data_IF_373687375721
#
_entry.id   IF_373687375721
#
_cell.length_a   1.000
_cell.length_b   1.000
_cell.length_c   1.000
_cell.angle_alpha   90.00
_cell.angle_beta   90.00
_cell.angle_gamma   90.00
#
_symmetry.space_group_name_H-M   'P 1'
#
loop_
_entity.id
_entity.type
_entity.pdbx_description
1 polymer ?
#
# COMPACT_ATOMS: atom_id res chain seq x y z
N UNK A 1 4.07 -0.71 -4.35
CA UNK A 1 4.47 0.97 -3.93
C UNK A 1 3.53 2.03 -3.51
N UNK A 2 3.70 2.93 -2.37
CA UNK A 2 2.69 3.91 -3.04
C UNK A 2 3.32 5.33 -2.59
N UNK A 3 3.03 6.49 -3.23
CA UNK A 3 3.32 7.94 -3.04
C UNK A 3 2.44 8.60 -1.61
N UNK A 4 2.69 8.58 -0.92
CA UNK A 4 1.91 9.44 0.34
C UNK A 4 2.08 10.56 0.46
N UNK A 5 1.42 11.60 0.75
CA UNK A 5 1.60 13.02 0.62
C UNK A 5 1.24 13.52 1.49
N UNK A 6 1.85 14.98 1.60
CA UNK A 6 2.29 15.38 3.11
C UNK A 6 0.64 14.99 4.39
N UNK A 7 -0.41 15.59 3.69
CA UNK A 7 -1.48 15.02 4.64
C UNK A 7 -1.33 13.38 4.95
N UNK A 8 -0.58 12.69 4.58
CA UNK A 8 -0.46 10.78 5.09
C UNK A 8 -2.04 10.35 3.72
N UNK A 9 -2.11 11.07 2.85
CA UNK A 9 -2.98 10.41 1.99
C UNK A 9 -2.17 9.72 0.96
N UNK A 10 -2.68 8.46 0.34
CA UNK A 10 -1.92 7.57 -0.97
C UNK A 10 -2.75 8.54 -2.15
N UNK A 11 -1.76 9.09 -2.82
CA UNK A 11 -2.39 9.54 -3.90
C UNK A 11 -1.47 8.70 -5.03
N UNK A 12 -0.72 7.83 -5.25
CA UNK A 12 -0.48 6.40 -5.88
C UNK A 12 -0.11 5.31 -5.20
N UNK A 13 -0.57 4.59 -6.15
CA UNK A 13 -0.33 3.18 -5.57
C UNK A 13 -0.10 2.03 -7.12
N UNK A 14 0.79 1.14 -7.15
CA UNK A 14 2.11 0.84 -7.54
C UNK A 14 2.52 -0.74 -7.50
N UNK A 15 2.25 -2.02 -8.39
CA UNK A 15 2.28 -3.16 -8.10
C UNK A 15 4.26 -3.53 -8.10
N UNK A 16 4.76 -4.20 -7.59
CA UNK A 16 6.46 -4.00 -7.23
C UNK A 16 6.67 -5.56 -8.03
N UNK A 17 5.41 -6.11 -7.34
CA UNK A 17 5.70 -7.48 -7.41
C UNK A 17 4.11 -8.78 -7.63
N UNK A 18 4.18 -8.78 -8.60
CA UNK A 18 2.98 -9.26 -9.33
C UNK A 18 2.58 -10.83 -8.40
N UNK A 19 1.16 -10.99 -8.40
CA UNK A 19 0.39 -12.24 -7.13
C UNK A 19 0.32 -13.31 -8.43
N UNK A 20 0.21 -14.31 -8.02
CA UNK A 20 0.70 -15.53 -8.87
C UNK A 20 -1.08 -15.79 -9.84
N UNK A 21 -2.10 -15.20 -8.53
CA UNK A 21 -3.47 -14.40 -8.97
C UNK A 21 -3.87 -13.06 -9.26
N UNK A 22 -4.12 -13.02 -10.41
CA UNK A 22 -4.51 -11.27 -11.00
C UNK A 22 -5.41 -10.56 -9.80
N UNK A 23 -6.23 -11.27 -9.53
CA UNK A 23 -7.29 -9.91 -8.67
C UNK A 23 -6.39 -10.19 -7.69
N UNK A 24 -5.79 -10.60 -7.05
CA UNK A 24 -5.36 -10.21 -5.61
C UNK A 24 -4.35 -9.05 -5.97
N UNK A 25 -3.37 -8.87 -7.24
CA UNK A 25 -2.58 -7.29 -7.71
C UNK A 25 -4.21 -6.07 -7.69
N UNK A 26 -5.13 -6.27 -8.07
CA UNK A 26 -6.22 -5.57 -8.13
C UNK A 26 -6.49 -5.14 -6.63
N UNK A 27 -6.75 -6.23 -5.78
CA UNK A 27 -7.33 -6.03 -4.21
C UNK A 27 -6.46 -5.24 -3.48
N UNK A 28 -4.85 -5.48 -3.70
CA UNK A 28 -4.04 -4.98 -2.74
C UNK A 28 -3.29 -3.74 -3.58
N UNK A 29 -3.82 -2.92 -5.08
CA UNK A 29 -3.51 -1.62 -5.12
C UNK A 29 -5.10 -1.28 -4.32
N UNK A 30 -6.25 -1.74 -4.25
CA UNK A 30 -7.30 -0.75 -3.98
C UNK A 30 -7.06 -1.09 -2.00
N UNK A 31 -6.41 -2.23 -0.85
CA UNK A 31 -5.94 -1.77 -0.04
C UNK A 31 -5.38 -0.60 0.46
N UNK A 32 -4.08 -1.04 -0.59
CA UNK A 32 -2.93 0.09 -0.53
C UNK A 32 -3.78 1.75 -1.01
N UNK A 33 -4.41 1.87 -1.49
CA UNK A 33 -5.41 3.54 -1.19
C UNK A 33 -5.91 3.62 -0.74
N UNK A 34 -7.24 2.70 0.55
CA UNK A 34 -7.87 3.27 1.21
C UNK A 34 -6.86 3.53 2.61
N UNK A 35 -5.31 2.99 2.47
CA UNK A 35 -5.01 3.19 4.03
C UNK A 35 -4.36 4.82 4.19
N UNK A 36 -4.62 5.10 5.48
CA UNK A 36 -3.90 6.32 5.89
C UNK A 36 -2.62 5.93 6.77
N UNK A 37 -1.25 6.89 6.30
CA UNK A 37 0.26 7.03 7.02
C UNK A 37 -0.35 8.30 7.54
N UNK A 38 1.23 8.16 8.47
CA UNK A 38 1.76 9.16 8.91
C UNK A 38 2.66 9.50 7.85
N UNK A 39 2.77 11.11 7.39
CA UNK A 39 3.92 11.89 6.40
C UNK A 39 5.33 11.48 6.78
N UNK A 40 5.89 11.42 5.50
CA UNK A 40 7.43 11.64 5.63
C UNK A 40 7.82 13.16 6.52
N UNK A 41 8.76 12.71 7.51
CA UNK A 41 9.11 13.95 8.23
C UNK A 41 10.80 13.96 7.57
N UNK A 42 10.68 15.33 7.44
CA UNK A 42 12.31 16.30 6.67
C UNK A 42 13.54 16.06 7.65
N UNK A 43 14.81 16.25 7.93
CA UNK A 43 16.07 16.66 8.13
C UNK A 43 15.29 17.87 9.24
N UNK A 44 14.38 18.61 8.78
CA UNK A 44 13.95 19.88 9.64
C UNK A 44 12.63 20.13 9.85
N UNK A 45 12.27 18.81 10.11
CA UNK A 45 10.35 18.39 11.21
C UNK A 45 10.08 18.87 10.21
N UNK A 46 9.70 18.78 8.78
CA UNK A 46 8.56 19.31 7.42
C UNK A 46 7.69 18.41 7.09
N UNK A 47 6.37 17.92 7.11
CA UNK A 47 5.82 16.88 6.29
C UNK A 47 6.32 16.94 4.94
N UNK A 48 6.83 15.64 4.37
CA UNK A 48 6.80 15.78 2.70
C UNK A 48 6.52 14.44 2.12
N UNK A 49 6.04 14.67 0.85
CA UNK A 49 5.60 13.93 0.31
C UNK A 49 6.66 12.35 0.48
N UNK A 50 6.27 10.77 0.58
CA UNK A 50 7.29 9.81 0.66
C UNK A 50 7.09 8.65 -0.25
N UNK A 51 7.86 8.13 -0.82
CA UNK A 51 7.76 6.52 -1.67
C UNK A 51 7.87 5.58 -0.41
N UNK A 52 6.79 4.43 -0.21
CA UNK A 52 6.53 3.92 0.84
C UNK A 52 6.64 2.28 -0.07
N UNK A 53 6.92 1.23 0.72
CA UNK A 53 6.91 0.13 -0.09
C UNK A 53 6.27 -0.79 1.29
N UNK A 54 5.77 -1.47 1.43
CA UNK A 54 4.89 -2.98 1.95
C UNK A 54 4.24 -4.05 1.38
N UNK A 55 4.40 -5.29 1.81
CA UNK A 55 3.95 -6.51 1.67
C UNK A 55 1.88 -6.24 1.91
N UNK A 56 1.15 -6.87 0.86
CA UNK A 56 0.12 -7.26 1.58
C UNK A 56 -0.33 -8.97 1.45
N UNK A 57 -0.78 -9.58 2.57
CA UNK A 57 -0.28 -11.16 2.34
C UNK A 57 -1.99 -10.84 2.29
N UNK A 58 -2.27 -12.48 1.36
CA UNK A 58 -3.36 -13.06 1.21
C UNK A 58 -4.04 -13.94 2.35
N UNK A 59 -4.54 -14.19 3.08
CA UNK A 59 -5.17 -15.34 3.95
C UNK A 59 -6.36 -16.13 3.50
N UNK A 60 -6.43 -17.10 2.89
CA UNK A 60 -7.80 -17.90 2.59
C UNK A 60 -7.76 -19.11 3.03
N UNK A 61 -6.93 -19.20 3.79
CA UNK A 61 -7.32 -20.64 5.13
C UNK A 61 -8.40 -21.44 5.48
N UNK A 62 -9.10 -19.96 6.00
CA UNK A 62 -11.06 -20.34 6.33
C UNK A 62 -11.78 -20.53 5.30
N UNK A 63 -11.30 -20.49 3.82
CA UNK A 63 -12.00 -20.64 2.35
C UNK A 63 -12.01 -21.79 1.74
N UNK A 64 -10.74 -22.33 2.52
CA UNK A 64 -9.86 -24.00 1.43
C UNK A 64 -11.33 -25.21 1.78
N UNK A 65 -12.34 -24.96 3.06
CA UNK A 65 -12.93 -26.12 3.41
C UNK A 65 -13.61 -26.54 2.23
N UNK A 66 -12.91 -28.11 2.23
CA UNK A 66 -13.56 -28.97 1.04
C UNK A 66 -14.86 -29.30 1.62
#
# INVERSE_FOLDING_TARGET
MVLVDRDGTVVRAEIIEKALYTPFDMAAVDAAKKSLFKPGIDDKGREVPAWVSFTVDFDASEYSQK
#
